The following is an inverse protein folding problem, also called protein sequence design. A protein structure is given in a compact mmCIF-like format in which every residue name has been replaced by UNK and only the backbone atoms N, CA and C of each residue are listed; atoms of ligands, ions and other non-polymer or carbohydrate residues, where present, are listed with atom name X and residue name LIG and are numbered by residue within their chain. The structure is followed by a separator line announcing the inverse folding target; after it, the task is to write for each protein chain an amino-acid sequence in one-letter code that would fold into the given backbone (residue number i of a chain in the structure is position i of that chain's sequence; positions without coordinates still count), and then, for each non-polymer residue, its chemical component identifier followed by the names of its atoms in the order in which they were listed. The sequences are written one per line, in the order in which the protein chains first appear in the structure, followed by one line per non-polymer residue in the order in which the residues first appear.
data_IF_516861721939
#
_entry.id   IF_516861721939
#
_cell.length_a   1.000
_cell.length_b   1.000
_cell.length_c   1.000
_cell.angle_alpha   90.00
_cell.angle_beta   90.00
_cell.angle_gamma   90.00
#
_symmetry.space_group_name_H-M   'P 1'
#
loop_
_entity.id
_entity.type
_entity.pdbx_description
1 polymer ?
#
# COMPACT_ATOMS: atom_id res chain seq x y z
N UNK A 1 -18.93 -2.10 0.21
CA UNK A 1 -19.25 -1.00 -0.90
C UNK A 1 -20.23 0.02 -1.05
N UNK A 2 -20.90 0.59 -0.48
CA UNK A 2 -21.69 1.59 -0.86
C UNK A 2 -20.39 2.98 -0.26
N UNK A 3 -19.45 3.21 0.10
CA UNK A 3 -18.51 4.38 0.45
C UNK A 3 -17.60 3.80 -0.81
N UNK A 4 -16.69 2.93 -0.73
CA UNK A 4 -15.58 2.48 -1.86
C UNK A 4 -15.98 2.76 -3.52
N UNK A 5 -17.66 2.66 -3.31
CA UNK A 5 -17.93 2.49 -4.54
C UNK A 5 -19.32 3.52 -5.44
N UNK A 6 -20.37 3.24 -4.60
CA UNK A 6 -21.46 4.00 -5.15
C UNK A 6 -21.39 5.48 -4.77
N UNK A 7 -20.83 6.02 -3.60
CA UNK A 7 -20.42 7.34 -2.89
C UNK A 7 -19.79 7.75 -3.93
N UNK A 8 -18.16 7.05 -4.13
CA UNK A 8 -17.28 7.58 -5.17
C UNK A 8 -17.51 7.97 -6.53
N UNK A 9 -18.69 7.08 -6.51
CA UNK A 9 -18.69 7.09 -8.45
C UNK A 9 -20.36 8.14 -8.11
N UNK A 10 -20.59 8.63 -7.42
CA UNK A 10 -21.57 9.62 -7.47
C UNK A 10 -20.70 11.52 -7.48
N UNK A 11 -19.74 10.83 -6.68
CA UNK A 11 -18.76 12.09 -6.12
C UNK A 11 -18.00 12.36 -7.91
N UNK A 12 -18.08 11.70 -8.64
CA UNK A 12 -16.89 11.66 -9.61
C UNK A 12 -17.82 12.33 -10.61
N UNK A 13 -19.26 11.62 -11.24
CA UNK A 13 -19.99 12.27 -11.75
C UNK A 13 -20.56 13.75 -11.67
N UNK A 14 -20.50 13.93 -10.25
CA UNK A 14 -20.62 15.33 -9.95
C UNK A 14 -19.30 16.04 -10.63
N UNK A 15 -18.38 15.69 -10.68
CA UNK A 15 -17.18 16.20 -10.73
C UNK A 15 -16.80 16.43 -12.39
N UNK A 16 -17.26 15.86 -12.76
CA UNK A 16 -17.31 15.50 -14.24
C UNK A 16 -18.30 16.37 -14.87
N UNK A 17 -19.80 16.61 -14.51
CA UNK A 17 -20.57 17.18 -14.51
C UNK A 17 -19.96 18.86 -14.41
N UNK A 18 -19.33 19.23 -13.36
CA UNK A 18 -18.53 20.53 -13.11
C UNK A 18 -17.43 20.34 -13.81
N UNK A 19 -17.49 19.63 -14.69
CA UNK A 19 -16.40 20.09 -16.09
C UNK A 19 -14.86 19.78 -15.43
N UNK A 20 -14.87 19.00 -14.39
CA UNK A 20 -13.17 18.53 -14.19
C UNK A 20 -12.82 17.65 -14.69
N UNK A 21 -11.64 17.79 -15.11
CA UNK A 21 -11.01 16.50 -16.02
C UNK A 21 -10.32 15.28 -15.87
N UNK A 22 -9.19 16.08 -14.36
CA UNK A 22 -8.36 15.37 -14.02
C UNK A 22 -8.62 14.54 -12.93
N UNK A 23 -8.14 13.14 -12.90
CA UNK A 23 -8.41 12.32 -11.18
C UNK A 23 -6.90 11.69 -11.08
N UNK A 24 -6.77 11.56 -9.95
CA UNK A 24 -5.64 10.42 -9.50
C UNK A 24 -6.82 10.13 -8.55
N UNK A 25 -7.06 8.19 -8.81
CA UNK A 25 -7.97 7.43 -7.93
C UNK A 25 -6.82 6.76 -6.62
N UNK A 26 -7.08 6.87 -5.74
CA UNK A 26 -5.58 5.61 -4.95
C UNK A 26 -6.74 4.36 -4.80
N UNK A 27 -6.32 2.99 -5.84
CA UNK A 27 -6.80 2.00 -5.73
C UNK A 27 -5.86 1.09 -4.95
N UNK A 28 -6.07 -0.34 -4.92
CA UNK A 28 -5.00 -1.05 -4.35
C UNK A 28 -4.63 -2.51 -4.98
N UNK A 29 -3.75 -3.19 -4.56
CA UNK A 29 -2.53 -4.26 -5.11
C UNK A 29 -3.49 -5.24 -4.36
N UNK A 30 -4.73 -5.22 -3.56
CA UNK A 30 -5.54 -6.43 -3.42
C UNK A 30 -6.57 -6.52 -4.11
N UNK A 31 -6.72 -6.19 -5.35
CA UNK A 31 -8.05 -6.25 -6.70
C UNK A 31 -6.65 -7.58 -7.40
N UNK A 32 -5.43 -8.20 -7.13
CA UNK A 32 -4.76 -8.93 -7.80
C UNK A 32 -5.13 -10.53 -6.83
N UNK A 33 -5.67 -10.16 -6.25
CA UNK A 33 -5.55 -11.40 -5.29
C UNK A 33 -4.79 -12.26 -5.12
N UNK A 34 -4.19 -13.80 -4.73
CA UNK A 34 -3.23 -14.35 -4.64
C UNK A 34 -2.23 -14.46 -5.72
N UNK A 35 -1.15 -14.00 -5.86
CA UNK A 35 -0.52 -14.31 -6.59
C UNK A 35 1.28 -14.40 -6.21
N UNK A 36 2.00 -15.55 -6.94
CA UNK A 36 3.31 -15.97 -5.90
C UNK A 36 4.14 -15.55 -7.39
N UNK A 37 4.30 -14.35 -7.91
CA UNK A 37 5.38 -13.49 -8.65
C UNK A 37 4.80 -11.84 -8.37
N UNK A 38 5.62 -11.37 -9.02
CA UNK A 38 5.55 -9.82 -8.68
C UNK A 38 4.28 -9.63 -10.35
N UNK A 39 3.53 -8.93 -9.53
CA UNK A 39 2.39 -9.06 -10.45
C UNK A 39 2.54 -7.07 -11.02
N UNK A 40 2.39 -7.18 -12.78
CA UNK A 40 2.29 -6.38 -13.52
C UNK A 40 0.45 -5.44 -13.68
N UNK A 41 0.90 -4.37 -14.00
CA UNK A 41 -0.82 -3.88 -14.12
C UNK A 41 -1.55 -4.20 -15.12
N UNK A 42 -1.30 -4.87 -16.29
CA UNK A 42 -1.93 -5.73 -16.69
C UNK A 42 -2.72 -7.13 -16.57
N UNK A 43 -1.56 -7.51 -15.34
CA UNK A 43 -2.70 -9.01 -14.59
C UNK A 43 -3.60 -8.87 -14.77
N UNK A 44 -4.35 -10.45 -14.79
CA UNK A 44 -6.48 -9.95 -14.47
C UNK A 44 -6.81 -10.41 -12.86
N UNK A 45 -6.93 -9.11 -13.33
CA UNK A 45 -7.75 -9.26 -11.80
C UNK A 45 -8.55 -9.94 -10.80
N UNK A 46 -8.28 -10.37 -9.68
CA UNK A 46 -8.63 -11.99 -8.91
C UNK A 46 -8.98 -11.13 -7.61
N UNK A 47 -10.24 -10.00 -7.43
CA UNK A 47 -10.38 -9.78 -6.00
C UNK A 47 -11.37 -10.46 -5.26
N UNK A 48 -10.54 -10.82 -4.09
CA UNK A 48 -10.86 -12.32 -3.18
C UNK A 48 -12.05 -11.43 -2.09
N UNK A 49 -11.59 -10.05 -1.22
CA UNK A 49 -12.38 -9.56 -0.75
C UNK A 49 -13.71 -8.47 -1.24
N UNK A 50 -14.51 -8.12 -0.30
CA UNK A 50 -15.64 -7.41 -0.67
C UNK A 50 -14.94 -5.68 -1.19
N UNK A 51 -14.17 -5.49 -0.40
CA UNK A 51 -13.10 -3.96 -0.49
C UNK A 51 -12.55 -4.11 -1.54
N UNK A 52 -11.56 -5.24 -1.91
CA UNK A 52 -10.63 -5.28 -3.23
C UNK A 52 -11.95 -5.46 -4.38
N UNK A 53 -12.91 -5.77 -4.53
CA UNK A 53 -13.93 -6.02 -5.11
C UNK A 53 -14.74 -4.24 -5.76
N UNK A 54 -14.79 -3.64 -4.50
CA UNK A 54 -15.71 -2.20 -4.67
C UNK A 54 -14.42 -1.10 -5.02
N UNK A 55 -13.15 -1.96 -5.49
CA UNK A 55 -12.22 -0.58 -5.92
C UNK A 55 -11.98 -0.96 -7.34
N UNK A 56 -11.86 -1.90 -7.70
CA UNK A 56 -12.24 -2.45 -9.11
C UNK A 56 -13.06 -2.00 -9.76
N UNK A 57 -14.35 -2.43 -8.88
CA UNK A 57 -15.82 -1.46 -9.92
C UNK A 57 -15.35 -0.64 -10.22
N UNK A 58 -14.92 0.79 -9.09
CA UNK A 58 -14.35 2.26 -9.35
C UNK A 58 -13.25 2.51 -10.55
N UNK A 59 -12.07 1.69 -10.33
CA UNK A 59 -11.17 1.54 -11.62
C UNK A 59 -11.60 1.59 -13.00
N UNK A 60 -13.16 0.47 -13.11
CA UNK A 60 -14.02 0.02 -14.29
C UNK A 60 -14.38 1.15 -14.24
N UNK A 61 -15.22 1.57 -13.63
CA UNK A 61 -16.09 2.66 -14.27
C UNK A 61 -15.14 4.11 -14.45
N UNK A 62 -14.25 4.80 -14.04
CA UNK A 62 -12.89 5.78 -14.48
C UNK A 62 -12.59 5.08 -16.28
N UNK A 63 -12.53 3.64 -16.87
CA UNK A 63 -12.22 3.19 -17.76
C UNK A 63 -13.33 3.73 -18.63
N UNK A 64 -14.36 3.37 -18.48
CA UNK A 64 -15.76 3.63 -19.24
C UNK A 64 -16.11 5.12 -19.49
N UNK A 65 -15.21 6.13 -18.50
CA UNK A 65 -15.94 7.83 -18.70
C UNK A 65 -14.05 7.78 -19.44
N UNK A 66 -13.54 7.13 -19.91
CA UNK A 66 -11.74 7.28 -20.56
C UNK A 66 -12.19 8.41 -21.50
N UNK A 67 -13.03 8.88 -22.48
CA UNK A 67 -13.25 9.64 -23.39
C UNK A 67 -13.57 11.18 -22.74
N UNK A 68 -14.30 11.36 -21.69
CA UNK A 68 -14.87 12.46 -21.31
C UNK A 68 -13.52 13.09 -20.22
N UNK A 69 -12.69 12.12 -19.58
CA UNK A 69 -12.02 12.40 -18.35
C UNK A 69 -10.48 11.70 -18.55
N UNK A 70 -9.50 12.71 -18.17
CA UNK A 70 -8.22 12.08 -17.60
C UNK A 70 -8.08 11.00 -16.47
N UNK A 71 -7.29 10.43 -16.37
CA UNK A 71 -7.13 9.86 -15.12
C UNK A 71 -5.79 8.99 -14.76
N UNK A 72 -5.22 8.74 -13.56
CA UNK A 72 -4.29 7.87 -13.22
C UNK A 72 -5.09 7.24 -12.22
N UNK A 73 -4.97 5.78 -12.20
CA UNK A 73 -4.86 4.89 -10.96
C UNK A 73 -3.82 4.77 -10.52
N UNK A 74 -3.54 4.55 -9.05
CA UNK A 74 -2.54 4.42 -8.04
C UNK A 74 -2.92 3.18 -7.36
N UNK A 75 -2.47 1.40 -7.86
CA UNK A 75 -2.71 0.82 -6.60
C UNK A 75 -1.86 0.24 -5.55
N UNK A 76 -1.81 0.65 -4.60
CA UNK A 76 -1.25 0.68 -3.19
C UNK A 76 -0.98 -0.51 -3.27
N UNK A 77 0.24 -0.43 -3.03
CA UNK A 77 0.65 -2.32 -2.19
C UNK A 77 0.83 -1.63 -0.79
N UNK A 78 2.01 -2.30 0.44
CA UNK A 78 1.66 -1.95 1.65
C UNK A 78 2.35 -0.83 1.73
N UNK A 79 1.56 0.20 2.47
CA UNK A 79 2.07 1.84 2.38
C UNK A 79 2.32 1.58 4.01
N UNK A 80 3.36 2.47 4.56
CA UNK A 80 3.75 2.57 6.21
C UNK A 80 4.88 3.72 5.84
N UNK A 81 5.22 3.82 7.57
CA UNK A 81 6.11 5.11 7.34
C UNK A 81 5.51 6.50 7.97
N UNK A 82 5.96 7.53 8.50
CA UNK A 82 5.35 8.64 8.70
C UNK A 82 6.26 9.78 8.00
N UNK A 83 5.67 11.28 7.70
CA UNK A 83 6.51 12.59 7.42
C UNK A 83 7.59 12.53 8.62
N UNK A 84 8.73 13.09 8.37
CA UNK A 84 9.98 13.37 9.59
C UNK A 84 9.16 14.41 10.34
N UNK A 85 8.78 15.47 10.43
CA UNK A 85 8.20 16.21 11.34
C UNK A 85 6.74 15.84 11.96
N UNK A 86 6.46 14.64 11.84
CA UNK A 86 5.50 13.73 12.58
C UNK A 86 4.19 14.89 12.61
N UNK A 87 4.07 15.90 11.89
CA UNK A 87 2.51 16.51 11.44
C UNK A 87 1.36 15.61 11.10
N UNK A 88 1.44 14.05 10.23
CA UNK A 88 1.11 13.50 10.23
C UNK A 88 1.38 11.85 10.48
N UNK A 89 0.63 11.22 10.28
CA UNK A 89 0.27 9.43 10.23
C UNK A 89 -0.87 8.55 10.55
N UNK A 90 -0.44 7.84 10.69
CA UNK A 90 -1.38 6.46 10.63
C UNK A 90 -2.40 6.55 11.77
N UNK A 91 -3.52 6.36 11.28
CA UNK A 91 -4.23 5.64 12.87
C UNK A 91 -3.80 4.25 13.78
N UNK A 92 -3.60 5.14 14.95
CA UNK A 92 -2.53 3.98 15.40
C UNK A 92 -3.41 2.72 15.97
N UNK A 93 -4.66 3.33 16.05
CA UNK A 93 -5.95 2.28 16.57
C UNK A 93 -6.08 0.82 15.13
N UNK A 94 -5.67 1.31 13.97
CA UNK A 94 -5.53 0.33 13.17
C UNK A 94 -4.44 -0.85 13.30
N UNK A 95 -5.75 -1.85 12.86
CA UNK A 95 -4.81 -3.29 12.85
C UNK A 95 -4.05 -3.70 11.34
N UNK A 96 -3.23 -2.59 11.08
CA UNK A 96 -2.00 -2.92 10.07
C UNK A 96 -0.71 -3.47 10.34
N UNK A 97 -0.19 -4.27 9.83
CA UNK A 97 1.18 -4.91 10.16
C UNK A 97 2.24 -3.83 11.20
N UNK A 98 2.16 -2.46 10.34
CA UNK A 98 3.14 -1.08 11.23
C UNK A 98 2.71 -1.01 11.82
N UNK A 99 1.35 -0.85 12.07
CA UNK A 99 0.88 0.07 13.55
C UNK A 99 0.77 -1.40 14.91
N UNK A 100 0.65 -2.83 14.58
CA UNK A 100 0.65 -3.90 15.50
C UNK A 100 2.39 -3.78 15.62
N UNK A 101 3.24 -3.86 15.19
CA UNK A 101 4.87 -3.75 15.07
C UNK A 101 4.95 -2.35 16.14
N UNK A 102 4.58 -1.33 15.72
CA UNK A 102 4.59 -0.13 16.79
C UNK A 102 4.10 -0.47 17.73
N UNK A 103 2.83 -0.82 18.42
CA UNK A 103 2.44 -1.32 19.40
C UNK A 103 3.24 -2.27 20.24
N UNK A 104 3.61 -3.04 19.46
CA UNK A 104 4.55 -4.22 20.39
C UNK A 104 6.08 -3.95 20.56
N UNK A 105 6.46 -2.68 19.67
CA UNK A 105 7.82 -2.78 19.83
C UNK A 105 7.82 -1.57 21.37
N UNK A 106 6.85 -0.87 20.91
CA UNK A 106 6.74 0.72 22.07
C UNK A 106 6.59 0.22 23.27
N UNK A 107 5.20 -0.46 23.18
CA UNK A 107 4.65 -0.92 24.56
C UNK A 107 5.23 -2.26 25.25
N UNK A 108 6.48 -2.63 24.79
CA UNK A 108 6.84 -4.22 24.71
C UNK A 108 6.21 -5.01 25.48
N UNK A 109 5.15 -5.25 24.07
CA UNK A 109 3.99 -6.12 24.34
C UNK A 109 4.16 -7.19 23.26
N UNK A 110 3.87 -8.85 23.34
CA UNK A 110 3.91 -9.35 22.40
C UNK A 110 3.67 -8.87 20.88
N UNK A 111 3.84 -9.83 20.22
CA UNK A 111 4.02 -9.51 18.46
C UNK A 111 3.67 -10.45 17.79
N UNK A 112 2.35 -10.79 17.14
CA UNK A 112 1.58 -11.90 16.42
C UNK A 112 1.70 -11.75 15.36
N UNK A 113 2.71 -13.20 14.78
CA UNK A 113 2.74 -13.48 13.31
C UNK A 113 1.65 -14.30 13.23
N UNK A 114 0.93 -14.02 12.38
CA UNK A 114 -0.16 -14.57 11.89
C UNK A 114 0.46 -15.52 10.29
N UNK A 115 0.36 -17.08 10.28
CA UNK A 115 1.24 -17.89 9.91
C UNK A 115 2.63 -18.72 9.90
N UNK A 116 3.06 -19.80 10.35
CA UNK A 116 4.30 -19.67 9.94
C UNK A 116 4.98 -21.26 9.15
N UNK A 117 3.69 -21.40 8.24
CA UNK A 117 3.75 -22.42 7.22
C UNK A 117 2.88 -21.94 5.66
N UNK A 118 3.73 -20.40 5.26
CA UNK A 118 3.77 -20.15 3.71
C UNK A 118 4.67 -20.74 3.33
N UNK A 119 4.55 -20.96 2.16
CA UNK A 119 6.11 -21.82 1.09
C UNK A 119 6.43 -20.32 0.72
N UNK A 120 7.47 -19.73 1.72
CA UNK A 120 8.56 -18.70 1.64
C UNK A 120 9.39 -18.95 2.44
N UNK A 121 11.13 -18.45 2.56
CA UNK A 121 12.15 -18.89 3.01
C UNK A 121 12.13 -18.76 5.03
N UNK A 122 11.15 -18.08 5.16
CA UNK A 122 11.00 -17.89 6.79
C UNK A 122 9.47 -18.47 7.56
N UNK A 123 8.87 -18.79 6.14
CA UNK A 123 7.76 -19.31 6.77
C UNK A 123 6.25 -18.35 7.17
N UNK A 124 6.74 -17.07 6.72
CA UNK A 124 5.33 -15.90 6.84
C UNK A 124 5.36 -15.01 5.50
N UNK A 125 4.76 -14.61 5.50
CA UNK A 125 3.80 -13.65 4.68
C UNK A 125 5.12 -13.05 4.20
N UNK A 126 4.89 -12.71 2.42
CA UNK A 126 5.86 -11.45 1.93
C UNK A 126 4.90 -10.22 1.41
N UNK A 127 5.40 -9.19 1.58
CA UNK A 127 4.31 -8.06 1.45
C UNK A 127 5.91 -7.09 0.46
N UNK A 128 5.13 -6.21 -0.50
CA UNK A 128 6.32 -5.06 -0.41
C UNK A 128 5.24 -3.90 -0.39
N UNK A 129 6.34 -3.02 0.50
CA UNK A 129 5.88 -1.36 1.02
C UNK A 129 6.82 -0.59 0.52
N UNK A 130 5.97 0.36 0.60
CA UNK A 130 6.50 2.11 -0.05
C UNK A 130 6.08 2.86 1.24
N UNK A 131 7.41 3.45 1.74
CA UNK A 131 7.31 4.54 2.32
C UNK A 131 5.94 6.12 1.98
N UNK A 132 5.05 6.00 2.72
CA UNK A 132 4.14 7.64 2.86
C UNK A 132 4.54 8.57 1.87
N UNK A 133 5.86 9.06 2.47
CA UNK A 133 6.36 10.08 1.41
C UNK A 133 6.82 9.49 -0.01
N UNK A 134 7.50 8.62 -0.61
CA UNK A 134 7.61 8.20 -1.63
C UNK A 134 6.38 7.96 -2.51
N UNK A 135 5.20 7.80 -1.84
CA UNK A 135 4.00 7.48 -2.17
C UNK A 135 3.31 8.79 -2.30
N UNK A 136 3.86 9.40 -1.47
CA UNK A 136 3.13 11.18 -1.70
C UNK A 136 4.06 12.02 -3.10
N UNK A 137 5.40 11.88 -3.18
CA UNK A 137 5.95 11.98 -4.42
C UNK A 137 5.45 11.43 -5.34
N UNK A 138 5.39 10.09 -5.84
CA UNK A 138 4.73 9.82 -6.88
C UNK A 138 3.54 10.42 -7.28
N UNK A 139 2.33 10.71 -6.46
CA UNK A 139 1.33 11.93 -6.33
C UNK A 139 1.37 12.99 -6.98
N UNK A 140 2.52 14.01 -6.05
CA UNK A 140 3.00 14.89 -7.08
C UNK A 140 3.47 15.18 -8.05
N UNK A 141 4.11 14.29 -8.25
CA UNK A 141 5.22 14.04 -10.04
C UNK A 141 3.77 13.39 -11.03
N UNK A 142 3.03 12.59 -10.76
CA UNK A 142 1.83 12.22 -11.63
C UNK A 142 0.70 13.47 -12.02
N UNK A 143 0.36 14.37 -11.12
CA UNK A 143 -0.14 15.19 -10.97
C UNK A 143 0.21 15.92 -12.10
N UNK A 144 1.46 16.37 -11.91
CA UNK A 144 1.83 17.58 -12.72
C UNK A 144 1.82 16.97 -14.24
N UNK A 145 2.05 15.78 -14.37
CA UNK A 145 1.97 14.96 -15.84
C UNK A 145 0.69 15.11 -16.45
N UNK A 146 0.03 14.40 -15.54
CA UNK A 146 -1.71 14.57 -15.74
C UNK A 146 -2.25 16.07 -16.21
N UNK A 147 -1.61 17.05 -15.78
CA UNK A 147 -2.17 18.47 -16.34
C UNK A 147 -1.56 18.56 -17.65
N UNK A 148 -0.67 18.34 -18.00
CA UNK A 148 0.54 18.51 -19.42
C UNK A 148 -0.04 17.66 -20.70
N UNK A 149 -0.56 16.33 -20.45
CA UNK A 149 -0.43 15.55 -21.36
C UNK A 149 -1.97 14.31 -21.13
N UNK A 150 -2.45 13.84 -22.11
CA UNK A 150 -3.77 12.96 -22.13
C UNK A 150 -3.41 11.99 -20.57
N UNK A 151 -3.86 11.06 -20.09
CA UNK A 151 -3.79 9.77 -19.00
C UNK A 151 -5.54 9.17 -19.09
N UNK A 152 -5.08 8.08 -19.37
CA UNK A 152 -5.91 6.75 -18.64
C UNK A 152 -5.29 5.81 -18.62
N UNK A 153 -4.27 5.62 -17.37
CA UNK A 153 -3.79 4.82 -17.29
C UNK A 153 -3.43 4.18 -15.77
N UNK A 154 -2.41 3.09 -15.43
CA UNK A 154 -2.93 2.86 -14.15
C UNK A 154 -1.12 2.34 -13.92
N UNK A 155 -0.72 2.42 -12.27
CA UNK A 155 0.26 1.98 -11.81
C UNK A 155 0.59 1.59 -10.42
N UNK A 156 1.11 0.40 -10.42
CA UNK A 156 1.82 -0.10 -9.08
C UNK A 156 2.26 0.62 -8.06
N UNK A 157 1.81 0.47 -6.75
CA UNK A 157 2.60 1.99 -6.14
C UNK A 157 3.50 0.74 -4.81
N UNK A 158 4.52 0.13 -4.92
CA UNK A 158 5.47 -0.48 -4.25
C UNK A 158 6.62 0.32 -4.51
N UNK A 159 7.75 -0.88 -3.91
CA UNK A 159 9.39 -0.41 -3.95
C UNK A 159 9.59 -2.17 -5.36
N UNK A 160 8.76 -2.65 -5.72
CA UNK A 160 9.24 -4.30 -6.21
C UNK A 160 10.13 -4.78 -5.70
N UNK A 161 10.60 -4.61 -3.96
CA UNK A 161 11.23 -5.40 -3.45
C UNK A 161 10.34 -6.47 -2.31
N UNK A 162 10.53 -7.60 -2.11
CA UNK A 162 9.76 -8.19 -1.86
C UNK A 162 10.68 -8.56 0.10
N UNK A 163 9.68 -8.37 0.76
CA UNK A 163 10.24 -8.08 2.60
C UNK A 163 8.97 -9.50 3.26
N UNK A 164 9.49 -10.09 3.80
CA UNK A 164 8.73 -10.87 4.98
C UNK A 164 8.11 -10.20 6.19
N UNK A 165 7.28 -11.16 6.96
CA UNK A 165 6.71 -9.92 8.03
C UNK A 165 7.76 -10.35 9.10
N UNK A 166 8.43 -11.82 9.20
CA UNK A 166 9.65 -11.39 10.42
C UNK A 166 10.83 -10.88 9.52
N UNK A 167 10.85 -10.37 8.61
CA UNK A 167 12.31 -9.51 8.72
C UNK A 167 11.70 -7.94 8.64
N UNK A 168 10.38 -8.17 8.82
CA UNK A 168 10.41 -6.44 8.86
C UNK A 168 10.02 -6.41 10.54
N UNK A 169 9.99 -7.16 11.04
CA UNK A 169 9.94 -7.41 12.48
C UNK A 169 11.48 -7.27 13.05
N UNK A 170 12.65 -8.05 12.37
CA UNK A 170 14.12 -7.89 12.60
C UNK A 170 14.40 -6.37 12.51
N UNK A 171 13.77 -5.74 11.05
CA UNK A 171 13.95 -4.43 11.19
C UNK A 171 13.83 -2.78 12.07
N UNK A 172 12.39 -3.61 12.81
CA UNK A 172 12.23 -2.86 13.65
C UNK A 172 12.69 -3.20 14.94
N UNK A 173 13.40 -4.37 15.43
CA UNK A 173 14.00 -4.66 16.34
C UNK A 173 15.11 -4.00 16.06
N UNK A 174 16.03 -4.20 15.16
CA UNK A 174 17.59 -3.08 14.83
C UNK A 174 16.78 -1.70 15.47
N UNK A 175 15.72 -1.07 14.59
CA UNK A 175 15.49 0.40 15.32
C UNK A 175 15.02 0.58 16.64
N UNK A 176 14.56 -0.01 17.47
CA UNK A 176 13.92 0.21 18.30
C UNK A 176 15.14 -0.17 19.72
N UNK A 177 15.73 -1.41 19.48
CA UNK A 177 16.77 -1.67 19.99
C UNK A 177 16.50 -2.76 21.38
N UNK A 178 14.89 -3.17 20.89
CA UNK A 178 14.40 -4.04 21.61
C UNK A 178 13.71 -5.40 20.93
N UNK A 179 13.12 -6.18 21.51
CA UNK A 179 12.83 -7.65 20.93
C UNK A 179 11.72 -8.55 21.55
N UNK A 180 10.39 -8.28 21.47
CA UNK A 180 9.33 -8.51 21.88
C UNK A 180 9.38 -10.12 21.87
N UNK A 181 8.51 -10.49 22.18
CA UNK A 181 8.46 -12.19 21.51
C UNK A 181 7.37 -12.13 21.07
N UNK A 182 7.85 -13.15 19.88
CA UNK A 182 6.82 -13.55 19.10
C UNK A 182 5.77 -14.41 19.30
N UNK A 183 4.83 -14.62 18.77
CA UNK A 183 3.71 -15.46 18.62
C UNK A 183 3.18 -15.89 17.52
N UNK A 184 3.42 -16.69 17.45
CA UNK A 184 2.41 -17.54 16.02
C UNK A 184 1.50 -18.04 16.18
N UNK A 185 0.54 -17.42 15.56
CA UNK A 185 -1.27 -17.81 15.28
C UNK A 185 -1.28 -18.31 13.97
N UNK A 186 -2.48 -19.10 13.98
CA UNK A 186 -3.22 -19.69 12.43
C UNK A 186 -3.28 -18.83 11.90
N UNK A 187 -2.95 -19.35 10.08
CA UNK A 187 -2.91 -18.41 9.15
C UNK A 187 -4.48 -17.78 9.18
N UNK A 188 -4.57 -16.19 9.04
CA UNK A 188 -6.04 -16.06 8.64
C UNK A 188 -6.94 -16.17 7.18
N UNK A 189 -8.06 -16.57 7.61
CA UNK A 189 -9.02 -17.06 6.46
C UNK A 189 -8.74 -15.96 5.18
N UNK A 190 -8.32 -16.31 3.68
CA UNK A 190 -8.22 -15.35 2.77
C UNK A 190 -7.01 -14.88 2.72
N UNK A 191 -6.03 -14.81 3.70
CA UNK A 191 -4.45 -13.94 4.08
C UNK A 191 -4.00 -14.59 2.39
N UNK A 192 -2.69 -13.37 1.94
CA UNK A 192 -1.87 -14.05 0.78
C UNK A 192 -0.77 -14.23 1.52
N UNK A 193 -0.35 -15.32 0.41
CA UNK A 193 0.64 -15.42 0.53
C UNK A 193 2.11 -14.46 0.50
N UNK A 194 2.04 -14.00 -0.78
CA UNK A 194 3.05 -13.42 -1.28
C UNK A 194 1.96 -12.01 -2.44
N UNK A 195 2.88 -10.87 -2.07
CA UNK A 195 2.34 -9.91 -2.62
C UNK A 195 3.36 -8.76 -3.31
N UNK A 196 3.40 -9.02 -3.85
CA UNK A 196 5.01 -7.90 -4.73
C UNK A 196 4.28 -7.23 -6.11
N UNK A 197 4.96 -5.71 -5.86
CA UNK A 197 4.73 -5.05 -7.26
C UNK A 197 5.94 -5.16 -7.84
N UNK A 198 5.43 -5.47 -9.36
CA UNK A 198 6.62 -4.89 -10.56
C UNK A 198 6.29 -3.44 -10.91
N UNK A 199 6.83 -3.03 -10.82
CA UNK A 199 7.59 -1.38 -10.46
C UNK A 199 7.93 -0.59 -12.13
N UNK A 200 8.52 -1.56 -12.85
CA UNK A 200 8.88 -1.00 -14.25
C UNK A 200 7.67 0.20 -15.01
N UNK A 201 6.48 -0.52 -14.72
CA UNK A 201 6.04 0.78 -15.61
C UNK A 201 5.88 2.15 -14.74
N UNK A 202 5.98 2.28 -13.75
CA UNK A 202 6.02 3.21 -12.58
C UNK A 202 7.33 4.52 -12.95
N UNK A 203 8.88 3.05 -13.00
CA UNK A 203 10.06 3.81 -12.91
C UNK A 203 10.39 4.32 -14.18
N UNK A 204 9.54 3.88 -15.65
CA UNK A 204 9.60 4.72 -16.51
C UNK A 204 9.32 6.08 -16.38
N UNK A 205 7.65 6.25 -16.28
CA UNK A 205 7.37 7.22 -15.79
C UNK A 205 7.98 8.74 -14.90
N UNK A 206 8.74 8.23 -13.51
CA UNK A 206 9.11 9.30 -12.55
C UNK A 206 10.24 7.63 -11.52
N UNK A 207 11.67 8.64 -11.77
CA UNK A 207 12.08 7.38 -10.61
C UNK A 207 11.80 7.33 -9.07
N UNK A 208 11.65 6.40 -8.12
CA UNK A 208 11.75 6.27 -7.11
C UNK A 208 12.91 5.27 -6.54
N UNK A 209 13.55 6.14 -5.52
CA UNK A 209 14.85 5.30 -5.31
C UNK A 209 14.35 4.29 -4.40
N UNK A 210 14.74 3.01 -4.20
CA UNK A 210 14.31 1.98 -3.87
C UNK A 210 15.77 1.21 -2.59
N UNK A 211 16.57 2.15 -1.98
CA UNK A 211 17.43 1.87 -1.32
C UNK A 211 16.55 0.93 0.22
N UNK A 212 17.51 0.10 0.97
CA UNK A 212 17.02 -1.04 1.59
C UNK A 212 16.98 0.03 3.09
N UNK A 213 17.85 1.20 2.92
CA UNK A 213 17.69 2.00 3.82
C UNK A 213 15.93 2.57 4.59
N UNK A 214 15.23 2.35 3.26
CA UNK A 214 14.08 3.16 3.49
C UNK A 214 13.27 1.93 4.58
N UNK A 215 13.32 0.94 4.49
CA UNK A 215 12.52 -0.05 5.39
C UNK A 215 13.27 0.39 6.77
N UNK A 216 14.64 0.95 6.99
CA UNK A 216 15.02 1.70 8.41
C UNK A 216 14.07 2.66 8.65
N UNK A 217 14.21 3.73 7.60
CA UNK A 217 13.19 4.99 7.83
C UNK A 217 11.78 4.88 7.74
N UNK A 218 11.12 3.84 7.28
CA UNK A 218 9.72 3.50 8.06
C UNK A 218 9.49 3.37 8.59
N UNK A 219 10.44 2.27 9.44
CA UNK A 219 9.97 1.30 10.79
C UNK A 219 10.43 2.77 11.60
N UNK A 220 11.74 3.74 11.54
CA UNK A 220 12.06 4.69 12.43
C UNK A 220 10.65 6.01 12.92
N UNK A 221 10.68 6.34 11.70
CA UNK A 221 9.12 7.07 11.77
C UNK A 221 7.77 6.93 12.02
N UNK A 222 7.14 5.40 12.23
CA UNK A 222 6.37 4.81 12.49
C UNK A 222 6.47 4.65 14.10
N UNK A 223 7.40 4.24 14.21
CA UNK A 223 7.91 4.05 15.93
C UNK A 223 7.94 5.38 16.69
N UNK A 224 8.28 6.43 15.88
CA UNK A 224 8.69 7.82 16.73
C UNK A 224 7.01 8.67 16.90
N UNK A 225 6.84 8.10 15.10
CA UNK A 225 4.66 8.66 15.59
C UNK A 225 3.88 7.87 16.56
N UNK A 226 4.06 6.59 16.55
CA UNK A 226 3.20 6.03 17.35
C UNK A 226 3.63 6.50 19.19
N UNK A 227 4.85 6.66 19.36
CA UNK A 227 5.21 7.24 20.51
C UNK A 227 4.38 9.15 20.94
N UNK A 228 4.57 9.70 19.71
CA UNK A 228 4.22 11.00 19.45
C UNK A 228 2.50 10.78 20.12
N UNK A 229 2.24 9.79 19.95
CA UNK A 229 0.30 9.56 20.20
C UNK A 229 -0.17 9.30 21.06
N UNK A 230 0.73 8.45 21.73
CA UNK A 230 0.15 8.14 23.13
C UNK A 230 0.39 9.36 23.86
#
# INVERSE_FOLDING_TARGET
LKNNYIKAKIFLELCIASNIKNFIYSSTAAIYGNNIKKVKEDEKPKPLSPYAKSKLSLEKFFYKKRKKINFIILRYFNVGGVEKKLRCGFNIKNDSLISNLCKSFVNNKEFLIYGKTYNTKDGTAIRDYIHVIDLAKIHFKLSQKILKKKYCDVFNCGYGKPISVRKMYDIFSKVSKKKPKIVYKSKRSKDISISISNVSKLNREIYINHKESKWLDLAKTSIDWYRSTQ
#
